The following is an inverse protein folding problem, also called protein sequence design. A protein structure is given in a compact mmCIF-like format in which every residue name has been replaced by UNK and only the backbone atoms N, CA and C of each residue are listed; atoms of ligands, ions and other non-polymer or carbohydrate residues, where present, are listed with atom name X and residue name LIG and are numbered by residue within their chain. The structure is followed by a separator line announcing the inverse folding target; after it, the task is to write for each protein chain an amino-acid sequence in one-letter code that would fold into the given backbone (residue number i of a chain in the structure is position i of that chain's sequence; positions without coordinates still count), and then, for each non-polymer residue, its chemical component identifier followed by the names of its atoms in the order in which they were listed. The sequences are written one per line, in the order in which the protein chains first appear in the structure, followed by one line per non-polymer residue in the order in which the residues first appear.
data_IF_433561578174
#
_entry.id   IF_433561578174
#
_cell.length_a   1.000
_cell.length_b   1.000
_cell.length_c   1.000
_cell.angle_alpha   90.00
_cell.angle_beta   90.00
_cell.angle_gamma   90.00
#
_symmetry.space_group_name_H-M   'P 1'
#
loop_
_entity.id
_entity.type
_entity.pdbx_description
1 polymer ?
#
# COMPACT_ATOMS: atom_id res chain seq x y z
N UNK A 1 16.91 20.20 -8.96
CA UNK A 1 16.23 20.75 -7.46
C UNK A 1 15.03 21.15 -7.05
N UNK A 2 14.71 20.39 -6.04
CA UNK A 2 13.44 20.46 -5.96
C UNK A 2 13.51 21.56 -5.30
N UNK A 3 12.22 22.62 -5.88
CA UNK A 3 12.00 23.74 -5.12
C UNK A 3 10.55 23.52 -4.08
N UNK A 4 11.04 23.85 -3.00
CA UNK A 4 10.10 24.33 -2.29
C UNK A 4 8.65 25.25 -3.08
N UNK A 5 7.74 24.72 -2.66
CA UNK A 5 6.57 25.47 -2.94
C UNK A 5 5.63 25.04 -1.72
N UNK A 6 5.23 25.90 -0.72
CA UNK A 6 4.70 25.95 0.46
C UNK A 6 2.80 25.47 -0.08
N UNK A 7 2.64 25.58 -1.28
CA UNK A 7 1.14 26.03 -1.45
C UNK A 7 0.54 24.37 -1.32
N UNK A 8 0.64 23.64 -1.60
CA UNK A 8 -0.06 22.39 -1.20
C UNK A 8 -0.02 22.06 0.09
N UNK A 9 1.16 22.23 0.86
CA UNK A 9 1.24 22.14 2.19
C UNK A 9 0.66 23.18 3.23
N UNK A 10 0.38 24.33 2.06
CA UNK A 10 -0.53 25.48 2.89
C UNK A 10 -2.09 25.02 3.13
N UNK A 11 -2.39 24.05 2.51
CA UNK A 11 -3.90 24.02 2.92
C UNK A 11 -4.01 23.47 4.83
N UNK A 12 -3.87 24.36 5.23
CA UNK A 12 -4.32 24.80 6.67
C UNK A 12 -6.22 23.99 6.63
N UNK A 13 -6.25 22.84 6.86
CA UNK A 13 -7.49 22.81 6.44
C UNK A 13 -7.44 23.07 7.59
N UNK A 14 -8.09 24.00 8.06
CA UNK A 14 -9.41 24.47 9.03
C UNK A 14 -10.69 23.64 8.50
N UNK A 15 -10.60 23.16 9.16
CA UNK A 15 -12.07 21.90 8.94
C UNK A 15 -13.00 22.85 9.45
N UNK A 16 -13.53 23.68 8.64
CA UNK A 16 -15.28 24.40 9.03
C UNK A 16 -15.99 23.45 8.49
N UNK A 17 -15.90 22.75 9.43
CA UNK A 17 -17.14 21.52 9.80
C UNK A 17 -16.52 20.35 8.88
N UNK A 18 -16.47 19.41 10.09
CA UNK A 18 -16.05 17.69 9.36
C UNK A 18 -17.52 17.33 8.81
N UNK A 19 -18.51 18.37 9.02
CA UNK A 19 -19.69 17.46 8.65
C UNK A 19 -19.81 17.24 7.10
N UNK A 20 -19.39 18.31 6.11
CA UNK A 20 -20.03 18.35 5.02
C UNK A 20 -18.89 17.28 4.22
N UNK A 21 -17.73 16.93 4.35
CA UNK A 21 -16.96 16.05 3.93
C UNK A 21 -17.19 14.80 4.15
N UNK A 22 -17.38 14.18 5.29
CA UNK A 22 -17.87 13.16 5.85
C UNK A 22 -19.41 12.14 5.42
N UNK A 23 -20.07 13.68 5.06
CA UNK A 23 -21.43 13.33 3.77
C UNK A 23 -20.85 12.88 2.76
N UNK A 24 -20.33 13.77 2.11
CA UNK A 24 -19.68 13.55 0.52
C UNK A 24 -18.90 11.93 0.47
N UNK A 25 -18.28 11.67 1.50
CA UNK A 25 -17.45 10.20 1.59
C UNK A 25 -18.30 9.12 1.67
N UNK A 26 -19.73 8.85 2.97
CA UNK A 26 -20.31 8.23 2.69
C UNK A 26 -21.57 8.04 1.61
N UNK A 27 -22.17 8.95 1.35
CA UNK A 27 -22.61 8.94 -0.39
C UNK A 27 -21.81 8.61 -1.48
N UNK A 28 -20.73 8.58 -1.66
CA UNK A 28 -19.72 7.72 -2.67
C UNK A 28 -19.69 6.17 -2.28
N UNK A 29 -19.60 6.46 -0.93
CA UNK A 29 -19.21 4.69 -0.66
C UNK A 29 -20.33 3.76 -0.55
N UNK A 30 -21.54 4.63 -0.04
CA UNK A 30 -23.30 4.05 -0.11
C UNK A 30 -23.70 4.24 -1.52
N UNK A 31 -23.34 4.75 -2.53
CA UNK A 31 -23.58 4.46 -4.10
C UNK A 31 -22.64 3.26 -4.74
N UNK A 32 -21.69 2.81 -4.01
CA UNK A 32 -21.02 1.81 -4.57
C UNK A 32 -19.94 2.48 -5.57
N UNK A 33 -19.60 3.71 -5.18
CA UNK A 33 -18.34 4.55 -6.13
C UNK A 33 -17.04 3.85 -5.36
N UNK A 34 -16.89 3.29 -4.26
CA UNK A 34 -15.77 2.97 -3.44
C UNK A 34 -15.54 1.99 -3.30
N UNK A 35 -13.83 1.37 -4.04
CA UNK A 35 -13.47 0.06 -4.29
C UNK A 35 -12.05 0.05 -3.19
N UNK A 36 -11.65 -1.24 -2.64
CA UNK A 36 -10.93 -1.05 -1.81
C UNK A 36 -9.86 -2.50 -2.54
N UNK A 37 -8.40 -2.15 -2.13
CA UNK A 37 -7.37 -2.98 -3.15
C UNK A 37 -6.13 -3.44 -1.74
N UNK A 38 -5.96 -4.29 -1.54
CA UNK A 38 -5.43 -5.04 -0.31
C UNK A 38 -3.87 -5.54 -1.21
N UNK A 39 -2.52 -4.85 -1.10
CA UNK A 39 -1.49 -5.35 -1.38
C UNK A 39 -0.88 -5.88 -0.01
N UNK A 40 -1.28 -7.45 -0.31
CA UNK A 40 -1.10 -9.16 0.52
C UNK A 40 -0.35 -9.77 -0.53
N UNK A 41 0.70 -9.56 -1.55
CA UNK A 41 1.94 -10.17 -1.78
C UNK A 41 2.84 -10.72 -1.33
N UNK A 42 3.16 -10.10 0.21
CA UNK A 42 4.03 -10.66 1.04
C UNK A 42 4.26 -11.61 2.14
N UNK A 43 5.33 -12.56 1.97
CA UNK A 43 5.31 -13.52 2.59
C UNK A 43 5.79 -13.12 4.59
N UNK A 44 5.52 -13.57 5.70
CA UNK A 44 5.54 -13.49 6.96
C UNK A 44 7.13 -13.78 7.46
N UNK A 45 8.32 -13.92 6.19
CA UNK A 45 9.53 -14.47 6.72
C UNK A 45 10.32 -13.75 7.94
N UNK A 46 10.19 -12.16 7.77
CA UNK A 46 10.06 -11.56 8.82
C UNK A 46 9.93 -11.52 10.29
N UNK A 47 8.87 -12.23 10.01
CA UNK A 47 8.18 -12.84 11.16
C UNK A 47 8.17 -14.14 11.89
N UNK A 48 9.00 -14.99 11.40
CA UNK A 48 9.50 -16.27 11.78
C UNK A 48 8.70 -17.31 11.42
N UNK A 49 7.79 -16.78 9.65
CA UNK A 49 6.47 -18.09 9.23
C UNK A 49 6.61 -17.53 7.72
N UNK A 50 6.75 -18.95 7.23
CA UNK A 50 6.48 -19.40 5.63
C UNK A 50 5.71 -18.88 5.24
N UNK A 51 4.60 -18.79 6.25
CA UNK A 51 3.32 -18.53 5.32
C UNK A 51 2.86 -16.83 4.91
N UNK A 52 2.08 -17.03 4.32
CA UNK A 52 1.66 -15.32 3.99
C UNK A 52 1.47 -14.67 4.75
N UNK A 53 2.15 -12.89 4.89
CA UNK A 53 1.74 -12.22 5.99
C UNK A 53 0.66 -11.91 6.68
N UNK A 54 -0.54 -11.98 5.75
CA UNK A 54 -1.84 -11.80 6.72
C UNK A 54 -2.15 -12.62 7.57
N UNK A 55 -1.99 -13.90 6.92
CA UNK A 55 -2.19 -15.26 8.16
C UNK A 55 -1.74 -15.17 9.53
N UNK A 56 -0.64 -13.83 10.00
CA UNK A 56 0.17 -14.07 10.72
C UNK A 56 -0.69 -13.66 12.03
N UNK A 57 -0.64 -14.99 13.31
CA UNK A 57 -1.50 -14.57 14.55
C UNK A 57 -0.75 -13.31 15.00
N UNK A 58 -1.72 -12.28 15.55
CA UNK A 58 -1.58 -11.28 16.56
C UNK A 58 -1.99 -11.16 17.51
N UNK A 59 -2.95 -11.93 17.91
CA UNK A 59 -3.73 -12.23 19.12
C UNK A 59 -2.97 -12.65 20.67
N UNK A 60 -3.28 -12.44 21.70
CA UNK A 60 -2.76 -12.75 22.76
C UNK A 60 -3.89 -13.80 23.46
N UNK A 61 -4.96 -13.46 23.63
CA UNK A 61 -6.09 -14.45 24.46
C UNK A 61 -7.13 -14.71 23.66
N UNK A 62 -7.09 -15.02 22.54
CA UNK A 62 -7.49 -15.24 21.42
C UNK A 62 -7.05 -15.46 19.94
N UNK A 63 -7.27 -15.70 18.84
CA UNK A 63 -6.25 -15.78 17.57
C UNK A 63 -7.08 -14.39 16.99
N UNK A 64 -6.39 -13.74 16.42
CA UNK A 64 -6.60 -12.74 15.87
C UNK A 64 -5.72 -12.40 14.78
N UNK A 65 -6.02 -12.45 13.30
CA UNK A 65 -5.55 -12.50 11.99
C UNK A 65 -4.82 -11.34 12.01
N UNK A 66 -3.88 -10.80 10.92
CA UNK A 66 -3.67 -9.67 10.44
C UNK A 66 -5.12 -9.16 9.37
N UNK A 67 -5.06 -10.44 8.49
CA UNK A 67 -6.20 -10.35 7.57
C UNK A 67 -8.12 -9.89 8.21
N UNK A 68 -8.09 -10.96 9.03
CA UNK A 68 -9.18 -10.49 10.26
C UNK A 68 -9.29 -8.89 10.26
N UNK A 69 -8.23 -8.60 11.33
CA UNK A 69 -8.30 -7.14 11.29
C UNK A 69 -8.12 -5.85 10.30
N UNK A 70 -7.99 -6.46 9.11
CA UNK A 70 -8.16 -5.40 8.06
C UNK A 70 -9.66 -5.70 7.68
N UNK A 71 -10.26 -6.93 7.70
CA UNK A 71 -12.01 -6.94 7.03
C UNK A 71 -12.60 -5.96 8.57
N UNK A 72 -12.35 -6.28 9.83
CA UNK A 72 -12.67 -5.48 10.91
C UNK A 72 -12.52 -4.23 10.49
N UNK A 73 -11.81 -3.81 10.44
CA UNK A 73 -11.82 -2.24 9.92
C UNK A 73 -12.46 -1.79 8.75
N UNK A 74 -12.90 -2.72 7.79
CA UNK A 74 -13.54 -2.24 6.63
C UNK A 74 -14.95 -2.60 7.45
N UNK A 75 -15.16 -3.28 7.49
CA UNK A 75 -16.34 -3.69 8.23
C UNK A 75 -16.91 -2.52 9.56
N UNK A 76 -16.06 -1.61 9.66
CA UNK A 76 -16.88 -0.93 10.70
C UNK A 76 -17.30 0.48 9.60
N UNK A 77 -16.35 0.63 8.30
CA UNK A 77 -17.11 1.94 7.15
C UNK A 77 -18.59 0.70 6.33
N UNK A 78 -18.68 -0.50 6.66
CA UNK A 78 -19.63 -1.30 6.12
C UNK A 78 -21.05 -0.49 6.90
N UNK A 79 -20.56 -0.66 8.19
CA UNK A 79 -21.61 -0.54 9.30
C UNK A 79 -21.99 0.84 9.10
N UNK A 80 -21.07 1.64 9.30
CA UNK A 80 -21.25 3.27 9.15
C UNK A 80 -22.36 3.77 7.67
N UNK A 81 -21.93 3.31 6.83
CA UNK A 81 -22.72 3.59 5.47
C UNK A 81 -23.97 2.98 5.12
N UNK A 82 -23.82 1.43 5.28
CA UNK A 82 -24.77 0.46 5.04
C UNK A 82 -24.51 -0.13 3.44
N UNK A 83 -23.39 -0.09 3.29
CA UNK A 83 -22.65 -0.61 1.68
C UNK A 83 -21.74 -1.23 2.01
N UNK A 84 -21.54 -2.63 1.79
CA UNK A 84 -20.40 -3.38 1.12
C UNK A 84 -19.31 -2.33 0.20
N UNK A 85 -17.78 -2.52 0.02
CA UNK A 85 -16.98 -2.04 -0.66
C UNK A 85 -16.18 -3.61 -1.15
N UNK A 86 -16.30 -3.36 -2.39
CA UNK A 86 -15.29 -4.51 -3.35
C UNK A 86 -14.08 -4.68 -3.01
N UNK A 87 -13.69 -5.97 -2.29
CA UNK A 87 -12.33 -5.80 -1.87
C UNK A 87 -11.30 -6.96 -2.81
N UNK A 88 -10.57 -5.91 -3.73
CA UNK A 88 -9.57 -6.77 -4.69
C UNK A 88 -8.08 -6.74 -3.87
N UNK A 89 -8.25 -8.24 -3.58
CA UNK A 89 -6.52 -8.76 -2.60
C UNK A 89 -5.42 -8.79 -3.97
N UNK A 90 -4.49 -8.36 -3.53
CA UNK A 90 -3.48 -8.49 -5.06
C UNK A 90 -2.31 -9.57 -4.11
N UNK A 91 -2.30 -10.23 -4.47
CA UNK A 91 -1.28 -11.82 -3.81
C UNK A 91 -0.27 -11.81 -4.97
N UNK A 92 0.66 -13.00 -4.57
CA UNK A 92 1.61 -13.37 -5.13
C UNK A 92 1.81 -14.64 -5.55
N UNK A 93 2.47 -15.37 -6.66
CA UNK A 93 2.34 -16.44 -7.21
C UNK A 93 2.78 -17.59 -5.90
N UNK A 94 3.61 -16.96 -4.71
CA UNK A 94 4.05 -18.03 -3.82
C UNK A 94 2.87 -17.93 -2.39
N UNK A 95 2.00 -16.89 -2.64
CA UNK A 95 0.90 -17.02 -1.52
C UNK A 95 -0.59 -16.97 -1.44
N UNK A 96 -0.72 -16.80 -3.19
CA UNK A 96 -2.11 -17.18 -3.61
C UNK A 96 -3.18 -17.89 -3.26
N UNK A 97 -2.38 -19.71 -3.32
CA UNK A 97 -4.05 -20.62 -2.68
C UNK A 97 -3.48 -20.84 -1.83
N UNK A 98 -2.43 -20.50 -0.55
CA UNK A 98 -2.62 -20.48 0.74
C UNK A 98 -3.62 -19.42 1.26
N UNK A 99 -3.85 -18.08 0.90
CA UNK A 99 -4.18 -17.19 0.94
C UNK A 99 -5.91 -17.15 0.93
N UNK A 100 -6.13 -17.60 -0.67
CA UNK A 100 -7.47 -17.89 -0.92
C UNK A 100 -7.87 -19.29 0.32
N UNK A 101 -7.19 -19.97 0.47
CA UNK A 101 -7.86 -21.28 1.50
C UNK A 101 -7.84 -20.88 2.89
N UNK A 102 -7.10 -19.61 3.35
CA UNK A 102 -7.58 -19.21 4.39
C UNK A 102 -8.55 -18.34 4.77
N UNK A 103 -8.69 -17.71 3.77
CA UNK A 103 -10.23 -16.54 3.61
C UNK A 103 -11.25 -17.53 3.43
N UNK A 104 -10.94 -18.71 2.91
CA UNK A 104 -12.74 -19.64 2.94
C UNK A 104 -12.23 -20.37 4.30
N UNK A 105 -11.46 -21.09 4.80
CA UNK A 105 -11.45 -22.09 6.38
C UNK A 105 -12.08 -20.60 7.01
N UNK A 106 -11.50 -19.69 6.86
CA UNK A 106 -11.88 -18.73 8.37
C UNK A 106 -13.78 -17.72 7.65
N UNK A 107 -14.76 -18.38 6.87
CA UNK A 107 -15.47 -18.07 6.23
C UNK A 107 -15.30 -16.76 5.62
N UNK A 108 -14.20 -16.35 5.28
CA UNK A 108 -14.22 -14.80 4.81
C UNK A 108 -13.72 -13.56 5.78
N UNK A 109 -14.28 -13.94 7.20
CA UNK A 109 -14.09 -13.41 8.34
C UNK A 109 -15.52 -12.66 8.30
N UNK A 110 -16.66 -13.11 7.63
CA UNK A 110 -17.69 -12.44 7.98
C UNK A 110 -18.27 -11.57 6.95
N UNK A 111 -17.52 -11.36 5.90
CA UNK A 111 -17.63 -10.55 4.81
C UNK A 111 -17.95 -11.36 3.32
N UNK A 112 -18.69 -10.94 2.70
CA UNK A 112 -19.77 -11.68 1.45
C UNK A 112 -18.60 -12.10 0.35
N UNK A 113 -18.20 -13.61 0.44
CA UNK A 113 -17.31 -13.89 -0.61
C UNK A 113 -17.42 -12.87 -2.27
N UNK A 114 -18.74 -12.92 -2.32
CA UNK A 114 -18.89 -12.31 -3.65
C UNK A 114 -18.46 -10.43 -3.48
N UNK A 115 -18.19 -10.15 -2.74
CA UNK A 115 -17.29 -8.68 -3.01
C UNK A 115 -15.97 -8.92 -2.86
N UNK A 116 -15.41 -10.01 -2.19
CA UNK A 116 -13.88 -10.33 -2.30
C UNK A 116 -13.06 -10.61 -3.46
N UNK A 117 -12.56 -10.35 -3.96
CA UNK A 117 -11.76 -10.76 -5.15
C UNK A 117 -10.22 -10.90 -5.36
N UNK A 118 -9.12 -12.22 -5.55
CA UNK A 118 -7.54 -12.36 -5.69
C UNK A 118 -7.74 -12.61 -7.07
N UNK A 119 -6.07 -11.59 -7.01
CA UNK A 119 -5.84 -11.63 -8.14
C UNK A 119 -3.86 -11.85 -7.88
N UNK A 120 -3.06 -12.47 -8.64
CA UNK A 120 -1.91 -12.52 -8.52
C UNK A 120 -1.02 -11.22 -9.24
N UNK A 121 -0.21 -10.89 -8.29
CA UNK A 121 0.68 -9.59 -9.31
C UNK A 121 1.26 -10.19 -10.28
N UNK A 122 2.42 -9.25 -10.89
CA UNK A 122 2.85 -9.61 -12.27
C UNK A 122 4.26 -9.75 -11.55
N UNK A 123 5.02 -10.64 -12.55
CA UNK A 123 6.30 -11.20 -12.36
C UNK A 123 7.18 -10.19 -13.13
N UNK A 124 8.51 -10.03 -12.56
CA UNK A 124 9.48 -9.67 -13.54
C UNK A 124 10.96 -10.33 -13.57
N UNK A 125 11.48 -10.61 -15.27
CA UNK A 125 12.53 -11.24 -14.96
C UNK A 125 14.03 -11.27 -14.31
N UNK A 126 14.39 -11.56 -13.59
CA UNK A 126 15.99 -11.61 -12.70
C UNK A 126 16.89 -11.19 -13.83
N UNK A 127 18.32 -10.18 -13.55
CA UNK A 127 19.24 -10.31 -14.67
C UNK A 127 20.51 -10.38 -13.62
N UNK A 128 21.53 -11.14 -14.63
CA UNK A 128 22.90 -10.84 -13.53
C UNK A 128 23.23 -9.82 -14.06
N UNK A 129 24.63 -9.29 -13.47
CA UNK A 129 25.37 -7.57 -13.78
C UNK A 129 25.56 -7.46 -14.97
N UNK A 130 24.98 -8.52 -15.86
CA UNK A 130 25.51 -8.19 -17.61
C UNK A 130 24.33 -7.84 -18.41
N UNK A 131 23.01 -8.15 -17.48
CA UNK A 131 21.79 -7.81 -18.09
C UNK A 131 21.46 -9.06 -18.82
N UNK A 132 22.24 -10.61 -18.53
CA UNK A 132 21.51 -11.30 -19.18
C UNK A 132 20.88 -12.59 -17.87
N UNK A 133 19.24 -12.78 -18.29
CA UNK A 133 18.65 -13.61 -17.63
C UNK A 133 19.06 -14.68 -17.05
N UNK A 134 19.11 -14.50 -15.53
CA UNK A 134 18.78 -15.71 -14.71
C UNK A 134 18.29 -16.77 -14.94
N UNK A 135 18.43 -18.02 -14.97
CA UNK A 135 17.17 -19.28 -15.03
C UNK A 135 16.94 -19.93 -13.88
N UNK A 136 16.10 -20.23 -13.38
CA UNK A 136 15.30 -20.66 -12.70
C UNK A 136 15.02 -22.36 -12.71
N UNK A 137 15.18 -22.39 -13.57
CA UNK A 137 15.36 -23.42 -14.89
C UNK A 137 15.89 -23.56 -15.82
N UNK A 138 16.19 -24.91 -17.08
CA UNK A 138 16.54 -25.30 -17.98
C UNK A 138 15.15 -24.53 -19.21
N UNK A 139 14.09 -24.43 -18.67
CA UNK A 139 12.52 -23.98 -19.30
C UNK A 139 12.41 -22.42 -18.87
N UNK A 140 12.91 -22.06 -17.79
CA UNK A 140 11.93 -21.17 -16.92
C UNK A 140 12.98 -19.83 -16.44
N UNK A 141 12.60 -18.83 -16.75
CA UNK A 141 13.59 -17.77 -16.12
C UNK A 141 13.58 -17.23 -14.75
N UNK A 142 14.30 -16.84 -14.05
CA UNK A 142 14.22 -16.49 -12.53
C UNK A 142 13.43 -15.28 -12.42
N UNK A 143 12.43 -15.28 -11.94
CA UNK A 143 11.72 -14.09 -11.90
C UNK A 143 11.28 -13.60 -10.41
N UNK A 144 10.66 -12.25 -10.31
CA UNK A 144 10.57 -11.94 -8.86
C UNK A 144 8.96 -10.79 -8.93
N UNK A 145 8.57 -10.51 -8.10
CA UNK A 145 7.78 -9.90 -7.92
C UNK A 145 7.69 -8.59 -8.61
N UNK A 146 7.09 -7.65 -9.67
CA UNK A 146 7.44 -6.48 -10.11
C UNK A 146 7.12 -5.26 -9.48
N UNK A 147 7.31 -5.22 -8.03
CA UNK A 147 6.93 -4.53 -7.18
C UNK A 147 5.49 -3.70 -7.13
N UNK A 148 5.31 -3.04 -6.21
CA UNK A 148 3.37 -2.27 -5.77
C UNK A 148 3.08 -1.81 -6.66
N UNK A 149 3.67 -1.08 -7.88
CA UNK A 149 3.80 -0.43 -8.48
C UNK A 149 2.64 -1.16 -9.92
N UNK A 150 2.53 -2.00 -10.35
CA UNK A 150 2.00 -3.06 -11.26
C UNK A 150 0.79 -3.69 -10.93
N UNK A 151 0.10 -3.13 -9.42
CA UNK A 151 -0.87 -3.66 -9.12
C UNK A 151 -2.11 -3.28 -9.94
N UNK A 152 -2.38 -2.30 -10.55
CA UNK A 152 -3.50 -1.79 -11.32
C UNK A 152 -3.25 -2.84 -12.51
N UNK A 153 -1.98 -3.29 -13.44
CA UNK A 153 -1.80 -3.80 -14.96
C UNK A 153 -2.40 -5.17 -14.29
N UNK A 154 -1.95 -5.69 -13.28
CA UNK A 154 -2.16 -6.99 -12.40
C UNK A 154 -3.70 -7.32 -12.29
N UNK A 155 -4.45 -6.33 -12.05
CA UNK A 155 -5.60 -6.50 -11.62
C UNK A 155 -6.51 -6.05 -13.00
N UNK A 156 -5.93 -5.16 -13.93
CA UNK A 156 -7.02 -5.64 -15.22
C UNK A 156 -6.51 -7.07 -16.15
N UNK A 157 -5.46 -7.29 -16.03
CA UNK A 157 -5.23 -8.66 -16.19
C UNK A 157 -5.87 -9.97 -15.54
N UNK A 158 -6.34 -9.29 -14.66
CA UNK A 158 -7.75 -10.71 -13.70
C UNK A 158 -8.98 -10.14 -14.00
N UNK A 159 -8.59 -9.35 -15.56
CA UNK A 159 -9.99 -9.19 -15.83
C UNK A 159 -10.81 -8.32 -14.91
N UNK A 160 -10.75 -7.96 -13.65
CA UNK A 160 -11.32 -6.93 -12.77
C UNK A 160 -11.59 -5.88 -12.96
N UNK A 161 -11.02 -5.35 -13.90
CA UNK A 161 -11.75 -3.62 -14.51
C UNK A 161 -12.87 -3.97 -15.10
N UNK A 162 -13.43 -5.13 -15.55
CA UNK A 162 -14.78 -5.12 -15.69
C UNK A 162 -16.01 -5.42 -14.53
N UNK A 163 -15.20 -6.00 -13.37
CA UNK A 163 -16.18 -5.67 -12.40
C UNK A 163 -16.06 -4.05 -11.82
N UNK A 164 -14.69 -3.45 -11.75
CA UNK A 164 -15.42 -2.33 -11.18
C UNK A 164 -15.67 -1.09 -12.36
N UNK A 165 -15.89 -1.23 -13.75
CA UNK A 165 -16.60 -0.71 -14.68
C UNK A 165 -18.80 -1.18 -14.48
N UNK A 166 -18.55 -2.34 -14.43
CA UNK A 166 -19.84 -2.96 -14.00
C UNK A 166 -20.61 -2.48 -12.37
N UNK A 167 -20.06 -2.69 -11.54
CA UNK A 167 -20.35 -1.99 -10.19
C UNK A 167 -20.29 -0.48 -10.44
N UNK A 168 -19.26 0.79 -10.85
CA UNK A 168 -19.57 2.36 -11.41
C UNK A 168 -18.65 2.41 -10.04
N UNK A 169 -17.28 1.66 -9.93
CA UNK A 169 -16.41 2.22 -9.18
C UNK A 169 -15.55 3.42 -9.25
N UNK A 170 -15.46 4.91 -9.04
CA UNK A 170 -15.15 5.74 -9.47
C UNK A 170 -13.71 5.79 -8.19
N UNK A 171 -13.18 5.53 -7.57
CA UNK A 171 -12.26 5.32 -6.56
C UNK A 171 -11.95 4.25 -5.88
N UNK A 172 -10.39 4.10 -5.87
CA UNK A 172 -9.58 2.67 -5.54
C UNK A 172 -8.91 3.66 -4.25
N UNK A 173 -9.46 2.75 -3.05
CA UNK A 173 -8.60 2.73 -1.95
C UNK A 173 -7.42 1.57 -1.69
N UNK A 174 -6.21 1.97 -2.17
CA UNK A 174 -5.20 0.91 -2.39
C UNK A 174 -4.35 1.34 -0.99
N UNK A 175 -4.14 0.14 -0.12
CA UNK A 175 -3.32 -0.06 1.17
C UNK A 175 -2.68 -1.25 1.38
N UNK A 176 -1.99 -1.33 2.38
CA UNK A 176 -0.78 -2.40 2.62
C UNK A 176 -1.59 -3.45 3.76
N UNK A 177 -0.74 -4.65 3.26
CA UNK A 177 -1.01 -5.67 4.79
C UNK A 177 -0.86 -5.51 6.04
N UNK A 178 0.39 -4.73 5.70
CA UNK A 178 1.38 -4.22 7.47
C UNK A 178 0.65 -3.70 8.30
N UNK A 179 -0.08 -3.12 7.96
CA UNK A 179 -0.96 -1.99 8.92
C UNK A 179 -2.42 -1.89 9.40
N UNK A 180 -1.78 -2.86 10.46
CA UNK A 180 -3.19 -3.25 11.27
C UNK A 180 -4.08 -2.52 11.77
N UNK A 181 -3.93 -1.03 11.99
CA UNK A 181 -4.68 0.20 12.62
C UNK A 181 -5.42 0.76 11.29
N UNK A 182 -4.96 0.68 10.00
CA UNK A 182 -5.67 1.85 9.04
C UNK A 182 -6.84 1.68 9.08
N UNK A 183 -7.43 2.89 8.70
CA UNK A 183 -9.17 2.86 8.15
C UNK A 183 -9.30 2.62 6.83
N UNK A 184 -9.56 1.69 5.67
CA UNK A 184 -9.93 1.44 4.82
C UNK A 184 -11.24 2.27 4.31
N UNK A 185 -10.79 2.78 3.00
CA UNK A 185 -12.86 3.55 2.42
C UNK A 185 -12.98 4.55 3.53
N UNK A 186 -11.78 4.86 4.36
CA UNK A 186 -12.62 5.96 5.65
C UNK A 186 -13.37 7.42 4.49
N UNK A 187 -14.88 7.44 5.37
CA UNK A 187 -15.49 8.57 4.50
C UNK A 187 -15.21 9.44 4.57
N UNK A 188 -14.04 10.24 5.63
CA UNK A 188 -13.67 11.19 6.01
C UNK A 188 -12.26 11.86 4.66
N UNK A 189 -11.42 10.52 4.73
CA UNK A 189 -10.39 10.40 3.76
C UNK A 189 -11.52 11.15 2.18
N UNK A 190 -12.29 9.68 2.11
CA UNK A 190 -12.62 9.82 0.85
C UNK A 190 -13.18 11.14 -0.13
N UNK A 191 -14.40 11.47 1.29
CA UNK A 191 -14.79 12.74 1.03
C UNK A 191 -13.95 14.05 1.22
N UNK A 192 -13.29 13.89 1.67
CA UNK A 192 -11.60 15.55 1.35
C UNK A 192 -11.33 14.81 0.59
N UNK A 193 -10.76 14.22 -0.08
CA UNK A 193 -10.31 13.66 -1.48
C UNK A 193 -11.09 14.69 -2.77
N UNK A 194 -12.59 13.97 -2.85
CA UNK A 194 -13.22 14.43 -3.62
C UNK A 194 -13.82 15.60 -3.49
N UNK A 195 -13.84 16.69 -2.54
CA UNK A 195 -14.43 17.74 -1.77
C UNK A 195 -13.38 19.01 -2.40
N UNK A 196 -11.78 18.44 -2.36
CA UNK A 196 -10.75 19.31 -2.95
C UNK A 196 -10.43 18.86 -4.29
N UNK A 197 -11.61 17.96 -4.94
CA UNK A 197 -11.26 17.84 -6.54
C UNK A 197 -9.96 17.55 -6.99
N UNK A 198 -9.37 16.83 -5.51
CA UNK A 198 -7.81 16.06 -6.53
C UNK A 198 -7.94 14.58 -6.81
N UNK A 199 -7.27 14.28 -7.52
CA UNK A 199 -7.21 13.19 -8.47
C UNK A 199 -6.66 11.91 -7.29
N UNK A 200 -6.13 11.89 -6.42
CA UNK A 200 -5.45 11.36 -5.67
C UNK A 200 -5.89 11.61 -4.17
N UNK A 201 -5.63 10.89 -3.26
CA UNK A 201 -5.59 11.45 -1.58
C UNK A 201 -4.09 10.45 -1.37
N UNK A 202 -3.26 10.56 -0.38
CA UNK A 202 -2.22 10.10 0.26
C UNK A 202 -2.72 10.34 1.82
N UNK A 203 -2.47 9.34 2.70
CA UNK A 203 -2.62 9.42 3.99
C UNK A 203 -1.29 9.86 4.69
N UNK A 204 -1.37 10.45 5.37
CA UNK A 204 0.19 10.78 5.90
C UNK A 204 0.33 10.80 7.73
N UNK A 205 1.44 11.09 7.92
CA UNK A 205 1.58 10.91 9.45
C UNK A 205 2.56 11.95 9.70
N UNK A 206 3.02 12.53 10.57
CA UNK A 206 4.10 13.51 11.34
C UNK A 206 5.02 12.39 11.76
N UNK A 207 6.10 12.59 11.21
CA UNK A 207 7.38 12.26 11.50
C UNK A 207 7.97 12.25 12.99
N UNK A 208 8.21 11.58 13.35
CA UNK A 208 8.62 11.49 14.84
C UNK A 208 10.24 12.08 14.77
N UNK A 209 10.99 12.32 14.13
CA UNK A 209 11.73 12.73 14.06
C UNK A 209 12.97 13.28 12.73
N UNK A 210 13.48 13.56 12.32
CA UNK A 210 13.88 13.65 10.76
C UNK A 210 14.89 12.32 10.40
N UNK A 211 15.18 11.58 10.65
CA UNK A 211 15.64 10.33 10.61
C UNK A 211 14.70 9.19 10.36
N UNK A 212 13.54 8.85 10.73
CA UNK A 212 12.58 8.27 10.26
C UNK A 212 12.73 7.63 8.91
N UNK A 213 12.54 6.11 9.18
CA UNK A 213 12.61 5.76 7.90
C UNK A 213 11.07 5.59 6.78
N UNK A 214 10.52 6.38 6.54
CA UNK A 214 9.26 6.42 5.81
C UNK A 214 9.08 7.32 4.96
N UNK A 215 8.99 6.85 3.41
CA UNK A 215 8.78 7.92 2.27
C UNK A 215 8.49 9.31 2.90
N UNK A 216 8.17 10.85 1.53
CA UNK A 216 7.46 11.78 2.54
C UNK A 216 7.37 12.10 1.54
N UNK A 217 5.79 12.52 1.29
CA UNK A 217 5.00 13.57 0.39
C UNK A 217 5.36 14.50 0.09
N UNK A 218 5.43 15.18 -1.10
CA UNK A 218 6.19 16.83 -1.42
C UNK A 218 5.83 16.97 -2.81
N UNK A 219 6.06 18.27 -2.74
CA UNK A 219 6.17 18.78 -4.45
C UNK A 219 7.26 18.57 -4.88
N UNK A 220 7.36 18.53 -6.63
CA UNK A 220 8.41 18.28 -7.73
C UNK A 220 7.55 18.70 -8.58
N UNK A 221 8.51 20.29 -8.84
CA UNK A 221 7.87 21.01 -10.04
C UNK A 221 6.70 21.33 -10.11
N UNK A 222 6.01 21.17 -8.69
CA UNK A 222 4.36 21.74 -8.54
C UNK A 222 3.67 20.34 -9.16
N UNK A 223 4.39 19.04 -8.93
CA UNK A 223 3.37 18.11 -9.29
C UNK A 223 3.56 17.09 -8.32
N UNK A 224 3.07 16.60 -7.55
CA UNK A 224 2.95 15.76 -6.23
C UNK A 224 3.75 14.59 -6.62
N UNK A 225 5.07 14.50 -5.12
CA UNK A 225 5.78 13.59 -5.62
C UNK A 225 6.37 13.09 -3.77
N UNK A 226 6.50 11.80 -4.26
CA UNK A 226 7.05 10.79 -2.89
C UNK A 226 8.87 11.20 -2.86
N UNK A 227 9.27 11.05 -1.99
CA UNK A 227 10.83 11.16 -1.83
C UNK A 227 11.34 9.76 -0.83
N UNK A 228 11.85 8.83 -1.03
CA UNK A 228 11.55 7.71 -0.33
C UNK A 228 13.09 8.46 1.07
N UNK A 229 12.93 7.72 1.68
CA UNK A 229 13.72 8.16 3.30
C UNK A 229 15.17 7.96 3.59
N UNK A 230 15.56 6.84 1.88
CA UNK A 230 16.92 7.06 1.58
C UNK A 230 17.49 7.91 0.22
N UNK A 231 16.65 8.48 -0.45
CA UNK A 231 16.67 9.67 -1.22
C UNK A 231 16.76 11.56 -0.44
N UNK A 232 16.32 11.28 0.42
CA UNK A 232 16.33 12.52 1.52
C UNK A 232 17.37 12.85 1.76
N UNK A 233 18.24 14.23 1.15
CA UNK A 233 19.66 14.66 1.17
C UNK A 233 19.39 15.28 2.64
N UNK A 234 20.90 15.60 3.28
CA UNK A 234 20.89 16.33 4.67
C UNK A 234 20.30 17.36 4.46
N UNK A 235 20.44 18.19 3.62
CA UNK A 235 19.41 19.41 2.84
C UNK A 235 18.18 18.84 3.45
N UNK A 236 17.29 18.75 2.58
CA UNK A 236 15.78 18.06 3.06
C UNK A 236 15.30 17.95 4.17
N UNK A 237 16.06 16.87 4.76
CA UNK A 237 16.37 16.31 6.37
C UNK A 237 16.09 17.31 7.61
N UNK A 238 17.03 18.59 7.19
CA UNK A 238 16.93 19.95 7.84
C UNK A 238 15.99 21.19 7.68
N UNK A 239 15.78 21.39 6.31
CA UNK A 239 15.23 22.26 5.37
C UNK A 239 13.63 21.90 6.52
N UNK A 240 13.48 23.59 7.37
CA UNK A 240 12.27 24.23 7.64
C UNK A 240 10.92 25.33 6.96
N UNK A 241 10.06 24.91 7.35
CA UNK A 241 8.69 26.01 6.68
C UNK A 241 8.41 26.96 6.89
N UNK A 242 8.44 27.99 6.42
CA UNK A 242 7.90 29.52 7.18
C UNK A 242 7.62 29.30 8.85
N UNK A 243 7.15 28.78 9.18
CA UNK A 243 6.79 28.25 10.28
C UNK A 243 7.53 27.77 11.54
N UNK A 244 8.96 27.23 10.78
CA UNK A 244 9.96 26.69 11.40
C UNK A 244 9.64 25.29 11.81
N UNK A 245 9.00 24.44 11.25
CA UNK A 245 8.78 23.16 11.32
C UNK A 245 9.73 22.40 10.25
N UNK A 246 9.63 20.97 10.47
CA UNK A 246 10.19 20.53 9.45
C UNK A 246 9.73 20.33 7.97
N UNK A 247 10.11 20.67 7.05
CA UNK A 247 10.14 20.76 6.04
C UNK A 247 9.05 19.43 4.97
N UNK A 248 10.18 18.53 5.22
CA UNK A 248 9.44 16.65 4.53
C UNK A 248 9.07 16.23 5.75
N UNK A 249 8.07 16.34 6.52
CA UNK A 249 7.50 15.84 7.39
C UNK A 249 5.96 14.77 7.61
N UNK A 250 5.72 15.12 5.95
CA UNK A 250 4.46 13.88 5.67
C UNK A 250 5.09 12.94 5.53
N UNK A 251 5.13 11.81 5.95
CA UNK A 251 5.77 10.69 6.05
C UNK A 251 4.23 9.63 5.61
N UNK A 252 4.38 9.01 4.13
CA UNK A 252 3.61 8.26 3.77
C UNK A 252 3.32 6.92 4.90
N UNK A 253 2.27 6.51 4.84
CA UNK A 253 1.71 5.19 5.68
C UNK A 253 1.23 3.95 4.41
N UNK A 254 1.47 4.48 3.14
CA UNK A 254 0.56 3.27 1.77
C UNK A 254 -0.36 3.09 1.98
N UNK A 255 -1.54 4.05 2.15
CA UNK A 255 -3.10 4.36 2.10
C UNK A 255 -3.23 5.52 1.21
N UNK A 256 -3.44 5.01 -0.08
CA UNK A 256 -3.81 5.76 -1.54
C UNK A 256 -4.90 6.07 -1.31
N UNK A 257 -5.75 6.99 -1.97
CA UNK A 257 -7.00 6.74 -2.86
C UNK A 257 -6.99 7.31 -4.08
N UNK A 258 -6.85 6.94 -5.41
CA UNK A 258 -6.64 6.97 -6.43
C UNK A 258 -8.38 7.09 -7.30
N UNK A 259 -8.80 8.09 -8.43
CA UNK A 259 -9.63 7.97 -9.16
C UNK A 259 -9.52 7.02 -10.00
N UNK A 260 -10.39 5.90 -10.47
CA UNK A 260 -9.91 5.16 -11.96
C UNK A 260 -9.92 5.87 -13.19
N UNK A 261 -10.25 6.71 -13.41
CA UNK A 261 -10.06 7.28 -14.97
C UNK A 261 -8.65 7.48 -14.41
N UNK A 262 -7.73 8.38 -13.50
CA UNK A 262 -6.74 8.54 -13.99
C UNK A 262 -5.82 7.21 -13.68
N UNK A 263 -5.98 6.12 -13.09
CA UNK A 263 -5.59 4.78 -13.25
C UNK A 263 -5.40 4.16 -14.44
N UNK A 264 -6.81 4.02 -15.11
CA UNK A 264 -6.13 4.13 -16.64
C UNK A 264 -5.37 4.52 -17.69
N UNK A 265 -5.70 5.94 -17.62
CA UNK A 265 -4.10 6.93 -18.07
C UNK A 265 -2.95 6.72 -17.68
N UNK A 266 -2.58 6.39 -16.78
CA UNK A 266 -1.51 6.04 -16.06
C UNK A 266 -0.91 4.34 -16.40
N UNK A 267 -1.88 3.48 -16.43
CA UNK A 267 -1.58 1.74 -16.92
C UNK A 267 -1.12 2.33 -18.22
N UNK A 268 -1.51 3.09 -19.31
CA UNK A 268 -1.00 3.13 -20.45
C UNK A 268 0.72 3.68 -20.69
N UNK A 269 0.75 4.53 -19.23
CA UNK A 269 2.37 4.95 -19.16
C UNK A 269 3.49 3.55 -18.70
N UNK A 270 4.86 3.67 -19.29
CA UNK A 270 5.58 3.01 -18.62
C UNK A 270 6.03 3.44 -16.99
N UNK A 271 6.00 3.15 -16.05
CA UNK A 271 6.49 3.33 -14.99
C UNK A 271 8.28 2.89 -14.74
N UNK A 272 8.96 3.54 -14.33
CA UNK A 272 10.16 3.48 -13.99
C UNK A 272 10.59 2.41 -13.41
N UNK A 273 11.38 1.41 -13.54
CA UNK A 273 12.03 0.32 -13.11
C UNK A 273 13.12 0.60 -12.02
N UNK A 274 12.72 0.42 -10.85
CA UNK A 274 13.81 0.51 -9.71
C UNK A 274 14.61 -1.00 -9.68
N UNK A 275 16.03 -0.80 -9.96
CA UNK A 275 17.00 -1.62 -9.99
C UNK A 275 17.71 -2.12 -8.54
N UNK A 276 17.44 -3.32 -7.81
CA UNK A 276 17.48 -3.75 -6.65
C UNK A 276 18.63 -5.15 -6.74
N UNK A 277 20.01 -5.05 -6.60
CA UNK A 277 20.72 -5.69 -5.93
C UNK A 277 20.45 -7.10 -5.09
N UNK A 278 20.54 -8.46 -5.60
CA UNK A 278 19.56 -9.68 -4.65
C UNK A 278 20.52 -10.77 -4.57
N UNK A 279 20.47 -11.74 -3.95
CA UNK A 279 20.83 -13.05 -4.14
C UNK A 279 19.42 -13.73 -4.86
N UNK A 280 19.57 -14.38 -6.23
CA UNK A 280 18.97 -14.99 -6.76
C UNK A 280 19.36 -16.37 -7.22
N UNK A 281 18.39 -17.08 -7.09
CA UNK A 281 18.54 -18.36 -6.90
C UNK A 281 18.29 -18.85 -8.55
N UNK A 282 19.19 -19.62 -9.36
CA UNK A 282 19.45 -19.76 -10.22
C UNK A 282 20.10 -21.19 -10.76
N UNK A 283 20.05 -21.55 -11.99
CA UNK A 283 20.92 -22.16 -12.87
C UNK A 283 21.87 -21.90 -13.24
N UNK A 284 23.36 -22.87 -13.39
CA UNK A 284 24.36 -22.63 -13.68
C UNK A 284 24.46 -22.67 -15.74
N UNK A 285 25.64 -23.05 -16.38
CA UNK A 285 25.38 -23.37 -17.63
C UNK A 285 25.13 -24.81 -17.90
N UNK A 286 25.79 -25.82 -16.71
CA UNK A 286 25.67 -26.85 -16.69
C UNK A 286 23.96 -27.36 -16.19
N UNK A 287 23.33 -26.50 -15.39
CA UNK A 287 21.76 -27.03 -15.21
C UNK A 287 21.80 -27.27 -13.15
N UNK A 288 22.96 -27.00 -13.11
CA UNK A 288 23.12 -27.19 -11.49
C UNK A 288 22.65 -26.14 -10.87
N UNK A 289 21.61 -26.11 -9.64
CA UNK A 289 21.13 -25.28 -8.72
C UNK A 289 22.29 -24.79 -8.25
N UNK A 290 22.06 -23.47 -8.04
CA UNK A 290 22.87 -22.35 -7.41
C UNK A 290 21.95 -21.14 -6.81
N UNK A 291 22.55 -21.46 -5.34
CA UNK A 291 22.13 -20.49 -4.12
C UNK A 291 23.26 -19.52 -3.35
N UNK A 292 23.22 -18.95 -4.13
CA UNK A 292 24.15 -17.88 -3.83
C UNK A 292 24.50 -17.15 -2.32
N UNK A 293 25.50 -16.71 -1.68
CA UNK A 293 25.72 -16.33 -0.47
C UNK A 293 25.81 -14.73 -0.04
N UNK A 294 26.21 -14.20 -1.79
CA UNK A 294 26.28 -12.57 -1.79
C UNK A 294 24.96 -12.09 -3.62
N UNK A 295 25.10 -10.99 -3.10
CA UNK A 295 23.99 -10.62 -4.24
C UNK A 295 25.06 -11.16 -5.47
N UNK A 296 24.46 -11.85 -6.25
CA UNK A 296 24.89 -11.82 -8.47
C UNK A 296 23.98 -11.72 -9.20
N UNK A 297 22.71 -10.41 -8.96
CA UNK A 297 22.39 -9.66 -10.02
C UNK A 297 21.33 -8.67 -9.14
N UNK A 298 20.26 -8.46 -10.55
CA UNK A 298 19.07 -7.56 -10.15
C UNK A 298 18.03 -7.89 -10.44
N UNK A 299 17.13 -7.62 -9.49
CA UNK A 299 16.04 -7.61 -9.42
C UNK A 299 15.17 -5.91 -10.13
N UNK A 300 13.99 -5.86 -10.79
CA UNK A 300 13.31 -4.69 -11.29
C UNK A 300 11.78 -4.82 -10.52
N UNK A 301 11.56 -3.48 -10.22
CA UNK A 301 10.51 -3.48 -9.44
C UNK A 301 9.71 -2.06 -9.73
N UNK A 302 8.45 -1.96 -9.66
CA UNK A 302 7.66 -1.02 -9.96
C UNK A 302 7.04 -0.42 -8.44
N UNK A 303 7.41 0.91 -8.60
CA UNK A 303 6.29 1.32 -6.72
C UNK A 303 5.65 2.54 -7.60
N UNK A 304 4.08 2.45 -6.17
CA UNK A 304 3.22 3.03 -6.06
C UNK A 304 3.30 4.26 -6.19
N UNK A 305 4.34 4.74 -5.58
CA UNK A 305 5.03 5.95 -5.33
C UNK A 305 5.30 6.83 -6.51
N UNK A 306 5.86 6.10 -7.55
CA UNK A 306 5.84 6.22 -9.23
C UNK A 306 4.90 6.74 -9.69
N UNK A 307 3.99 6.12 -9.78
CA UNK A 307 2.07 6.39 -10.03
C UNK A 307 2.11 7.95 -9.75
N UNK A 308 2.25 8.20 -8.40
CA UNK A 308 1.82 9.66 -7.45
C UNK A 308 2.64 11.24 -8.77
N UNK A 309 3.77 10.35 -9.12
CA UNK A 309 4.57 11.85 -10.07
C UNK A 309 3.48 11.59 -10.78
N UNK A 310 3.02 10.94 -11.87
CA UNK A 310 2.02 11.04 -12.88
C UNK A 310 0.73 11.88 -12.89
N UNK A 311 0.39 11.81 -11.29
CA UNK A 311 -0.87 12.75 -11.41
C UNK A 311 -0.78 14.24 -10.86
N UNK A 312 -1.65 14.88 -11.66
CA UNK A 312 -1.60 16.38 -11.83
C UNK A 312 -2.07 17.23 -10.18
N UNK A 313 -2.78 15.85 -9.16
CA UNK A 313 -2.67 16.29 -7.85
C UNK A 313 -3.22 15.15 -6.41
N UNK A 314 -2.67 15.57 -5.35
CA UNK A 314 -2.76 14.71 -4.49
C UNK A 314 -2.91 15.12 -2.87
N UNK A 315 -3.76 14.70 -2.22
CA UNK A 315 -4.44 15.13 -1.32
C UNK A 315 -3.82 14.72 -0.44
N UNK A 316 -2.61 15.14 0.53
CA UNK A 316 -1.95 14.57 1.89
C UNK A 316 -3.14 15.10 2.93
N UNK A 317 -3.53 13.83 3.25
CA UNK A 317 -4.57 13.61 4.37
C UNK A 317 -4.11 13.50 5.74
N UNK A 318 -3.78 14.32 6.17
CA UNK A 318 -3.24 14.07 7.74
C UNK A 318 -3.80 13.17 8.80
N UNK A 319 -3.23 11.96 9.01
CA UNK A 319 -4.17 11.21 10.41
C UNK A 319 -3.34 11.00 11.66
N UNK A 320 -3.97 10.54 12.93
CA UNK A 320 -3.53 10.42 14.25
C UNK A 320 -2.91 9.40 14.14
N UNK A 321 -1.38 9.09 14.05
CA UNK A 321 -0.52 8.25 14.17
C UNK A 321 -1.19 7.20 14.83
N UNK A 322 -1.64 7.17 16.25
CA UNK A 322 -1.63 6.32 17.10
C UNK A 322 -3.29 5.40 17.12
N UNK A 323 -3.75 6.28 15.63
CA UNK A 323 -5.08 5.69 15.61
C UNK A 323 -4.51 5.01 14.07
N UNK A 324 -4.41 5.38 13.32
CA UNK A 324 -4.17 4.48 12.36
C UNK A 324 -3.06 3.86 11.74
N UNK A 325 -1.68 3.97 12.68
CA UNK A 325 -0.37 3.24 11.98
C UNK A 325 0.21 3.04 12.95
N UNK A 326 0.12 1.43 12.83
CA UNK A 326 0.28 0.40 13.48
C UNK A 326 1.16 -0.89 12.44
N UNK A 327 2.28 -0.54 11.95
CA UNK A 327 2.35 -1.71 10.83
C UNK A 327 3.59 -2.55 11.77
N UNK A 328 3.71 -4.19 11.19
CA UNK A 328 3.68 -5.01 11.51
C UNK A 328 5.08 -5.35 10.46
N UNK A 329 5.94 -5.09 10.51
CA UNK A 329 7.32 -5.31 9.61
C UNK A 329 8.03 -6.36 10.18
N UNK A 330 9.00 -6.12 11.50
CA UNK A 330 9.15 -7.41 12.36
C UNK A 330 9.12 -7.99 13.60
N UNK A 331 9.04 -8.78 14.14
CA UNK A 331 8.71 -9.62 15.30
C UNK A 331 8.73 -8.64 16.17
N UNK A 332 9.99 -8.31 16.52
CA UNK A 332 10.50 -7.49 17.82
C UNK A 332 10.76 -6.32 17.64
N UNK A 333 10.68 -4.82 18.54
CA UNK A 333 10.87 -3.59 18.30
C UNK A 333 9.96 -2.68 17.43
N UNK A 334 10.26 -1.98 16.34
CA UNK A 334 10.42 -0.80 15.77
C UNK A 334 9.21 -1.32 15.10
N UNK A 335 8.15 -1.35 14.37
CA UNK A 335 6.87 -1.61 13.35
C UNK A 335 7.18 -3.64 13.65
N UNK A 336 6.88 -3.55 14.25
CA UNK A 336 6.51 -5.18 15.38
C UNK A 336 4.95 -5.28 15.47
N UNK A 337 4.90 -6.73 15.68
CA UNK A 337 3.98 -7.13 16.33
C UNK A 337 3.96 -6.80 17.98
N UNK A 338 5.11 -6.78 18.74
CA UNK A 338 4.84 -5.91 19.58
C UNK A 338 4.37 -5.24 19.71
N UNK A 339 4.95 -4.00 19.22
CA UNK A 339 4.60 -2.36 18.81
C UNK A 339 2.64 -2.01 18.70
N UNK A 340 2.86 -3.10 17.49
CA UNK A 340 1.02 -3.27 17.26
C UNK A 340 0.03 -3.60 17.60
N UNK A 341 0.52 -4.72 18.71
CA UNK A 341 -0.41 -4.98 19.85
C UNK A 341 -0.26 -4.14 21.09
N UNK A 342 0.57 -2.61 21.18
CA UNK A 342 0.25 -1.99 21.93
C UNK A 342 -0.89 -1.09 22.12
N UNK A 343 -0.42 -0.38 20.34
CA UNK A 343 -1.08 0.15 19.80
C UNK A 343 -2.90 0.13 19.69
N UNK A 344 -3.17 -1.32 19.55
CA UNK A 344 -4.23 -1.79 19.05
C UNK A 344 -4.77 -1.90 20.23
N UNK A 345 -4.02 -2.19 22.03
CA UNK A 345 -4.91 -2.68 23.00
C UNK A 345 -5.05 -0.62 23.08
N UNK A 346 -4.18 0.09 23.22
CA UNK A 346 -4.74 1.36 23.54
C UNK A 346 -5.87 2.21 22.44
N UNK A 347 -6.42 1.52 21.36
CA UNK A 347 -7.36 1.49 20.44
C UNK A 347 -8.98 0.93 21.20
N UNK A 348 -8.75 -0.07 22.77
CA UNK A 348 -9.54 -0.60 22.48
C UNK A 348 -9.94 -2.02 21.90
N UNK A 349 -8.86 -2.61 21.17
CA UNK A 349 -8.92 -3.17 20.26
C UNK A 349 -8.59 -4.91 20.92
N UNK A 350 -9.42 -5.64 21.37
CA UNK A 350 -9.31 -7.12 22.07
C UNK A 350 -8.72 -7.98 21.09
N UNK A 351 -7.64 -8.58 21.44
CA UNK A 351 -6.36 -9.84 21.20
C UNK A 351 -6.34 -11.05 21.95
#
# INVERSE_FOLDING_TARGET
MVKYHSNCLKQDFKIQSYAPVIYVGKDAIAKGKVGAVLLAGGMGTRLGSDKPKGVFDIGITRHVYIFERLIENLMDVVNETGSYVHLFVMTSEKNNTDTIEFFKEKNYFGYPCDYIHFFVQDMAPASDYEGRFLMESKSRIATSPNGNGGWYLSLKKAGYDKIIAGAGIEWLNVFAVDNVLQRIADPCFVGATISNNCVCGSKVIRKVNKDEKVGVLCLEDNHPSIVEYYELTDEMKNAVNEKGEPAYNFGVILNYLFKTEELDRIAAMKLPPHVVEKKIACIDADGNEVNPEEPNGYKYETLILDMIKLLDSCLAYEVVREKEFAPIKNKTGVDSVESARELLKKNGIEL
#
